data_IF_831102940065
#
_entry.id   IF_831102940065
#
_cell.length_a   1.000
_cell.length_b   1.000
_cell.length_c   1.000
_cell.angle_alpha   90.00
_cell.angle_beta   90.00
_cell.angle_gamma   90.00
#
_symmetry.space_group_name_H-M   'P 1'
#
loop_
_entity.id
_entity.type
_entity.pdbx_description
1 polymer ?
#
# COMPACT_ATOMS: atom_id res chain seq x y z
N UNK A 1 -0.96 8.83 -2.32
CA UNK A 1 -0.61 6.99 -2.25
C UNK A 1 -1.80 6.69 -1.82
N UNK A 2 -2.61 5.63 -2.37
CA UNK A 2 -2.93 4.62 -1.96
C UNK A 2 -2.91 3.96 -0.58
N UNK A 3 -4.00 4.50 0.62
CA UNK A 3 -4.10 4.10 1.46
C UNK A 3 -5.54 3.19 2.09
N UNK A 4 -5.35 1.79 2.59
CA UNK A 4 -6.32 0.78 2.71
C UNK A 4 -7.27 1.91 3.70
N UNK A 5 -8.69 2.58 3.41
CA UNK A 5 -9.81 2.50 4.91
C UNK A 5 -9.50 1.76 5.87
N UNK A 6 -10.11 0.62 5.63
CA UNK A 6 -10.09 -0.10 6.82
C UNK A 6 -9.27 -0.39 7.67
N UNK A 7 -7.86 -0.84 6.92
CA UNK A 7 -6.41 -1.30 7.55
C UNK A 7 -5.52 -0.59 8.03
N UNK A 8 -5.83 0.55 6.99
CA UNK A 8 -4.87 1.55 7.15
C UNK A 8 -3.16 1.41 6.39
N UNK A 9 -3.17 0.54 5.53
CA UNK A 9 -1.59 0.16 4.85
C UNK A 9 -1.36 0.69 4.15
N UNK A 10 -0.55 1.57 3.90
CA UNK A 10 0.06 2.27 2.81
C UNK A 10 1.38 2.32 2.61
N UNK A 11 2.00 2.91 1.67
CA UNK A 11 3.36 2.11 1.31
C UNK A 11 4.36 2.72 1.65
N UNK A 12 5.12 1.90 2.26
CA UNK A 12 6.63 1.75 3.08
C UNK A 12 7.36 1.65 2.78
N UNK A 13 9.25 2.13 2.76
CA UNK A 13 10.29 2.75 2.35
C UNK A 13 11.01 2.01 3.06
N UNK A 14 11.88 1.44 2.13
CA UNK A 14 13.46 0.87 2.37
C UNK A 14 14.14 0.28 1.37
N UNK A 15 14.70 0.00 1.98
CA UNK A 15 16.34 -0.58 0.91
C UNK A 15 16.07 -2.12 0.36
N UNK A 16 16.37 -2.47 -0.84
CA UNK A 16 16.65 -3.60 -1.45
C UNK A 16 18.40 -4.02 -1.03
N UNK A 17 18.46 -4.77 -0.34
CA UNK A 17 19.67 -5.03 -0.35
C UNK A 17 20.08 -6.42 -1.52
N UNK A 18 21.61 -5.79 -1.56
CA UNK A 18 22.03 -6.90 -2.71
C UNK A 18 23.19 -8.41 -1.75
N UNK A 19 23.18 -9.29 -2.65
CA UNK A 19 24.38 -10.18 -1.63
C UNK A 19 25.54 -9.88 -1.50
N UNK A 20 25.83 -8.50 -2.61
CA UNK A 20 27.01 -8.05 -1.81
C UNK A 20 26.73 -6.62 -1.15
N UNK A 21 25.65 -6.80 -0.63
CA UNK A 21 25.11 -5.49 0.22
C UNK A 21 25.04 -3.92 -0.12
N UNK A 22 25.03 -3.87 -2.14
CA UNK A 22 24.18 -3.04 -2.24
C UNK A 22 23.15 -2.24 -2.05
N UNK A 23 22.71 -1.27 -1.58
CA UNK A 23 21.34 -0.69 -0.91
C UNK A 23 20.66 0.31 -2.07
N UNK A 24 19.87 -0.61 -2.38
CA UNK A 24 18.95 0.72 -3.53
C UNK A 24 17.52 1.28 -2.85
N UNK A 25 17.14 2.17 -3.06
CA UNK A 25 15.96 2.70 -2.60
C UNK A 25 14.95 1.80 -3.14
N UNK A 26 13.53 0.99 -2.33
CA UNK A 26 12.63 0.33 -2.71
C UNK A 26 11.03 0.66 -1.92
N UNK A 27 10.16 1.17 -2.87
CA UNK A 27 8.84 0.89 -1.86
C UNK A 27 8.47 -0.28 -2.01
N UNK A 28 7.84 -0.48 -1.21
CA UNK A 28 7.17 -1.46 -0.50
C UNK A 28 5.54 -1.35 -1.11
N UNK A 29 4.81 -1.75 -1.84
CA UNK A 29 3.19 -1.00 -2.23
C UNK A 29 2.37 -2.49 -1.44
N UNK A 30 1.29 -1.92 -1.04
CA UNK A 30 0.51 -2.73 -0.03
C UNK A 30 -0.73 -3.03 -1.59
N UNK A 31 -0.84 -4.08 -1.45
CA UNK A 31 -1.98 -4.88 -2.79
C UNK A 31 -3.73 -3.93 -2.35
N UNK A 32 -3.55 -2.73 -2.95
CA UNK A 32 -5.05 -2.10 -2.26
C UNK A 32 -5.69 -2.19 -3.82
N UNK A 33 -6.97 -2.26 -3.72
CA UNK A 33 -7.58 -2.53 -5.05
C UNK A 33 -9.15 -1.40 -4.39
N UNK A 34 -9.52 -1.32 -5.97
CA UNK A 34 -10.81 0.41 -5.48
C UNK A 34 -11.86 -1.19 -5.41
N UNK A 35 -12.82 -0.88 -4.75
CA UNK A 35 -14.40 -1.53 -4.54
C UNK A 35 -15.25 -1.15 -3.87
N UNK A 36 -16.45 -1.10 -4.54
CA UNK A 36 -17.79 -0.50 -4.44
C UNK A 36 -17.61 -0.91 -2.76
N UNK A 37 -18.40 0.26 -2.12
CA UNK A 37 -18.57 -0.49 -0.73
C UNK A 37 -19.85 0.87 -0.21
N UNK A 38 -20.63 -0.02 0.51
CA UNK A 38 -21.54 0.66 1.56
C UNK A 38 -20.65 1.13 2.51
N UNK A 39 -20.97 2.77 2.59
CA UNK A 39 -20.13 2.97 3.53
C UNK A 39 -21.12 4.03 4.12
N UNK A 40 -22.34 4.06 5.37
CA UNK A 40 -23.11 4.91 5.79
C UNK A 40 -24.49 4.29 5.41
N UNK A 41 -24.65 3.23 4.86
CA UNK A 41 -26.39 3.09 3.75
C UNK A 41 -26.01 3.96 2.46
N UNK A 42 -24.63 4.80 2.07
CA UNK A 42 -24.39 4.56 0.74
C UNK A 42 -23.53 4.38 -0.30
N UNK A 43 -23.91 3.73 -1.16
CA UNK A 43 -22.80 3.01 -2.14
C UNK A 43 -21.40 3.80 -2.60
N UNK A 44 -20.37 3.68 -1.69
CA UNK A 44 -19.30 4.53 -2.19
C UNK A 44 -17.79 3.74 -2.61
N UNK A 45 -17.24 4.21 -3.49
CA UNK A 45 -15.72 3.67 -4.27
C UNK A 45 -14.79 4.15 -3.83
#
# INVERSE_FOLDING_TARGET
MAKCQICGKGVSFGSKVSHSNRKTNRAWKPNIRKVKALVNGTPTR
#
